data_IF_432519303655
#
_entry.id   IF_432519303655
#
_cell.length_a   1.000
_cell.length_b   1.000
_cell.length_c   1.000
_cell.angle_alpha   90.00
_cell.angle_beta   90.00
_cell.angle_gamma   90.00
#
_symmetry.space_group_name_H-M   'P 1'
#
loop_
_entity.id
_entity.type
_entity.pdbx_description
1 polymer ?
#
# COMPACT_ATOMS: atom_id res chain seq x y z
N UNK A 1 1.67 -19.58 -2.16
CA UNK A 1 2.27 -19.05 -0.45
C UNK A 1 2.28 -20.49 0.16
N UNK A 2 3.57 -20.46 1.29
CA UNK A 2 4.35 -21.57 1.82
C UNK A 2 3.16 -22.29 2.20
N UNK A 3 2.98 -23.48 3.27
CA UNK A 3 2.27 -24.19 4.07
C UNK A 3 2.68 -23.38 5.29
N UNK A 4 4.10 -23.09 5.63
CA UNK A 4 4.36 -22.81 7.07
C UNK A 4 3.72 -21.18 7.06
N UNK A 5 3.73 -20.24 6.07
CA UNK A 5 3.00 -18.90 5.95
C UNK A 5 1.28 -19.18 6.35
N UNK A 6 0.43 -19.74 5.55
CA UNK A 6 -0.53 -20.50 6.05
C UNK A 6 -0.90 -21.46 7.33
N UNK A 7 -0.01 -21.60 8.03
CA UNK A 7 -0.40 -22.06 9.40
C UNK A 7 -0.20 -20.92 10.30
N UNK A 8 1.03 -19.91 9.70
CA UNK A 8 1.11 -19.13 10.96
C UNK A 8 -0.38 -18.23 10.79
N UNK A 9 -0.66 -18.01 9.36
CA UNK A 9 -1.98 -16.96 9.35
C UNK A 9 -3.40 -17.89 10.34
N UNK A 10 -3.13 -19.45 10.10
CA UNK A 10 -4.30 -19.70 10.74
C UNK A 10 -4.39 -19.74 12.66
N UNK A 11 -3.04 -20.22 13.11
CA UNK A 11 -2.73 -19.60 14.35
C UNK A 11 -3.15 -18.62 14.73
N UNK A 12 -2.69 -17.16 13.85
CA UNK A 12 -3.38 -16.36 14.32
C UNK A 12 -5.15 -15.43 14.67
N UNK A 13 -5.67 -16.60 14.19
CA UNK A 13 -6.70 -16.45 12.96
C UNK A 13 -7.12 -15.45 12.28
N UNK A 14 -5.66 -15.31 11.41
CA UNK A 14 -5.99 -14.24 10.38
C UNK A 14 -6.63 -15.18 9.39
N UNK A 15 -7.68 -14.65 8.25
CA UNK A 15 -7.78 -14.38 6.39
C UNK A 15 -7.33 -14.17 5.91
N UNK A 16 -6.41 -15.37 4.61
CA UNK A 16 -5.91 -14.74 3.59
C UNK A 16 -6.64 -14.22 2.96
N UNK A 17 -6.41 -12.93 2.50
CA UNK A 17 -7.24 -12.06 1.37
C UNK A 17 -6.39 -12.70 -0.28
N UNK A 18 -6.51 -13.57 -0.74
CA UNK A 18 -5.87 -13.92 -2.08
C UNK A 18 -7.36 -13.65 -3.47
N UNK A 19 -6.91 -11.96 -4.00
CA UNK A 19 -7.78 -12.34 -5.15
C UNK A 19 -7.66 -13.31 -6.42
N UNK A 20 -8.20 -13.13 -7.25
CA UNK A 20 -8.33 -13.94 -8.79
C UNK A 20 -6.68 -13.52 -9.59
N UNK A 21 -6.21 -14.19 -9.98
CA UNK A 21 -4.95 -13.50 -10.77
C UNK A 21 -5.34 -12.45 -11.89
N UNK A 22 -4.94 -11.02 -11.93
CA UNK A 22 -5.95 -10.04 -12.79
C UNK A 22 -6.33 -9.12 -11.52
N UNK A 23 -6.55 -9.21 -10.11
CA UNK A 23 -7.72 -8.67 -9.48
C UNK A 23 -6.48 -7.95 -8.13
N UNK A 24 -5.54 -7.38 -8.79
CA UNK A 24 -4.18 -6.67 -7.51
C UNK A 24 -4.93 -5.49 -6.91
N UNK A 25 -6.45 -5.23 -6.09
CA UNK A 25 -7.17 -3.89 -5.83
C UNK A 25 -5.66 -3.71 -4.85
N UNK A 26 -4.97 -4.32 -3.93
CA UNK A 26 -3.95 -3.95 -2.73
C UNK A 26 -2.71 -3.86 -3.40
N UNK A 27 -2.21 -4.42 -4.49
CA UNK A 27 -0.85 -4.40 -5.28
C UNK A 27 -0.92 -2.74 -5.03
N UNK A 28 -1.51 -2.42 -6.08
CA UNK A 28 -1.08 -1.03 -6.93
C UNK A 28 -0.76 0.35 -5.67
N UNK A 29 -1.40 0.49 -4.30
CA UNK A 29 -0.96 0.93 -2.88
C UNK A 29 0.20 0.84 -2.89
N UNK A 30 0.54 -0.50 -2.75
CA UNK A 30 1.29 -0.75 -2.23
C UNK A 30 2.90 -0.94 -2.91
N UNK A 31 2.98 -1.14 -3.85
CA UNK A 31 3.67 -0.53 -5.53
C UNK A 31 4.16 0.95 -5.26
N UNK A 32 3.14 1.77 -5.12
CA UNK A 32 3.41 3.45 -4.76
C UNK A 32 3.99 3.51 -3.96
N UNK A 33 3.30 3.21 -2.60
CA UNK A 33 4.71 3.41 -1.20
C UNK A 33 5.92 2.60 -1.34
N UNK A 34 5.99 1.78 -2.02
CA UNK A 34 7.45 1.12 -2.38
C UNK A 34 8.38 2.04 -3.54
N UNK A 35 7.54 2.61 -4.30
CA UNK A 35 8.09 3.48 -5.20
C UNK A 35 8.51 5.08 -4.62
N UNK A 36 7.99 5.35 -3.84
CA UNK A 36 8.13 6.91 -2.95
C UNK A 36 9.51 6.11 -1.88
N UNK A 37 9.47 5.29 -1.13
CA UNK A 37 10.21 4.48 -0.34
C UNK A 37 11.99 4.58 -1.05
N UNK A 38 11.70 4.09 -2.32
CA UNK A 38 13.21 3.96 -2.81
C UNK A 38 13.44 4.93 -3.75
N UNK A 39 12.66 5.81 -3.73
CA UNK A 39 12.85 7.08 -4.65
C UNK A 39 13.86 8.34 -3.80
N UNK A 40 12.93 8.50 -2.35
CA UNK A 40 13.53 9.21 -1.15
C UNK A 40 14.39 8.84 -0.90
N UNK A 41 14.67 7.31 0.25
CA UNK A 41 15.52 6.79 0.74
C UNK A 41 16.91 5.80 -0.02
N UNK A 42 16.44 5.24 -0.91
CA UNK A 42 17.18 3.78 -1.36
C UNK A 42 18.47 4.60 -2.26
N UNK A 43 17.48 4.86 -3.80
CA UNK A 43 18.04 5.53 -4.89
C UNK A 43 19.30 6.36 -4.87
N UNK A 44 20.68 6.31 -5.18
CA UNK A 44 21.36 7.06 -4.92
C UNK A 44 22.46 7.14 -3.95
N UNK A 45 21.75 6.40 -2.90
CA UNK A 45 22.84 5.99 -1.60
C UNK A 45 23.07 4.69 -1.68
N UNK A 46 24.32 4.42 -0.87
CA UNK A 46 24.85 3.13 -0.63
C UNK A 46 25.38 2.77 0.51
N UNK A 47 24.43 1.96 0.88
CA UNK A 47 24.97 0.73 1.85
C UNK A 47 25.63 0.29 1.88
N UNK A 48 26.50 -0.12 2.99
CA UNK A 48 27.63 -0.99 3.66
C UNK A 48 27.01 -2.59 3.55
N UNK A 49 26.69 -2.09 4.95
CA UNK A 49 26.00 -2.92 5.80
C UNK A 49 24.86 -3.24 5.60
N UNK A 50 24.27 -4.38 5.99
CA UNK A 50 22.58 -4.89 6.34
C UNK A 50 21.87 -3.75 7.54
N UNK A 51 22.67 -3.67 8.45
CA UNK A 51 22.56 -2.64 9.42
C UNK A 51 22.28 -1.24 9.12
N UNK A 52 22.86 -0.34 8.54
CA UNK A 52 22.98 0.39 8.13
C UNK A 52 21.64 0.49 6.86
N UNK A 53 21.51 -0.49 6.14
CA UNK A 53 20.03 -0.48 5.37
C UNK A 53 19.54 -0.52 6.58
N UNK A 54 18.98 -1.09 7.80
CA UNK A 54 17.94 -1.56 8.27
C UNK A 54 17.92 0.16 9.19
N UNK A 55 18.87 0.36 10.04
CA UNK A 55 18.65 1.61 10.55
C UNK A 55 17.84 2.78 9.41
N UNK A 56 18.48 3.10 8.38
CA UNK A 56 17.79 4.01 7.62
C UNK A 56 16.31 3.60 7.09
N UNK A 57 15.96 2.15 6.70
CA UNK A 57 14.30 1.95 6.97
C UNK A 57 13.68 2.46 8.24
N UNK A 58 14.00 2.15 9.06
CA UNK A 58 13.56 2.33 10.49
C UNK A 58 13.20 4.15 10.44
N UNK A 59 14.26 4.85 10.45
CA UNK A 59 14.13 6.74 10.42
C UNK A 59 12.92 6.51 9.05
N UNK A 60 13.92 5.58 8.30
CA UNK A 60 12.01 6.37 7.04
C UNK A 60 10.92 6.03 7.20
N UNK A 61 10.67 4.96 7.58
CA UNK A 61 9.71 4.60 8.53
C UNK A 61 9.00 5.44 9.77
N UNK A 62 9.53 5.94 10.71
CA UNK A 62 9.37 6.64 11.48
C UNK A 62 8.79 8.22 10.58
N UNK A 63 9.58 8.46 10.15
CA UNK A 63 9.45 10.14 8.85
C UNK A 63 8.32 9.62 8.83
N UNK A 64 7.84 8.70 7.52
CA UNK A 64 6.61 8.33 6.58
C UNK A 64 5.67 8.17 7.73
N UNK A 65 5.17 7.75 8.85
CA UNK A 65 4.82 7.80 9.59
C UNK A 65 4.28 8.61 10.86
N UNK A 66 5.53 9.03 11.70
CA UNK A 66 4.52 10.51 11.98
C UNK A 66 4.91 12.14 11.73
N UNK A 67 5.18 12.06 10.74
CA UNK A 67 6.55 13.75 10.42
C UNK A 67 5.63 13.73 8.93
N UNK A 68 5.37 13.00 7.71
CA UNK A 68 5.01 13.18 6.59
C UNK A 68 3.75 13.58 6.66
N UNK A 69 3.40 14.99 6.37
CA UNK A 69 1.86 15.51 6.02
C UNK A 69 1.55 15.25 4.65
N UNK A 70 0.75 14.92 4.42
CA UNK A 70 -0.35 14.24 2.97
C UNK A 70 -1.14 15.49 2.89
N UNK A 71 -1.38 16.07 1.43
CA UNK A 71 -2.26 16.77 1.52
C UNK A 71 -3.54 15.58 0.99
N UNK A 72 -3.80 14.84 0.84
CA UNK A 72 -4.96 14.01 0.50
C UNK A 72 -5.22 13.70 1.79
N UNK A 73 -4.94 13.61 2.89
CA UNK A 73 -5.43 13.60 4.39
C UNK A 73 -6.04 14.59 4.88
N UNK A 74 -5.71 15.56 4.35
CA UNK A 74 -6.14 17.30 4.53
C UNK A 74 -4.82 17.72 6.05
N UNK A 75 -4.00 17.18 5.41
CA UNK A 75 -2.06 17.64 5.86
C UNK A 75 -2.16 17.64 7.23
N UNK A 76 -2.63 15.86 7.07
CA UNK A 76 -2.17 15.37 8.33
C UNK A 76 -1.20 14.15 7.92
N UNK A 77 -0.66 13.55 9.09
CA UNK A 77 0.30 12.18 8.82
C UNK A 77 -0.74 10.81 8.66
N UNK A 78 0.43 10.12 8.41
CA UNK A 78 -0.35 8.65 8.50
C UNK A 78 -0.92 8.19 9.91
N UNK A 79 -0.06 8.55 10.66
CA UNK A 79 0.12 8.10 11.95
C UNK A 79 -1.74 8.71 12.47
N UNK A 80 -2.23 10.06 12.73
CA UNK A 80 -2.92 10.44 12.77
C UNK A 80 -4.19 10.52 12.03
N UNK A 81 -4.22 10.01 10.92
CA UNK A 81 -5.33 9.51 10.30
C UNK A 81 -5.90 8.19 11.11
N UNK A 82 -4.95 7.57 11.22
CA UNK A 82 -4.65 5.85 11.66
C UNK A 82 -5.58 6.12 12.66
N UNK A 83 -5.01 6.98 13.92
CA UNK A 83 -5.34 7.22 15.28
C UNK A 83 -6.66 7.78 15.57
N UNK A 84 -6.86 8.72 14.58
CA UNK A 84 -8.55 9.36 14.34
C UNK A 84 -9.53 7.98 14.10
N UNK A 85 -9.13 7.42 13.28
CA UNK A 85 -10.33 6.57 12.49
C UNK A 85 -10.31 5.03 13.80
N UNK A 86 -9.15 5.19 14.38
CA UNK A 86 -9.27 4.11 15.58
C UNK A 86 -10.98 4.26 17.00
N UNK A 87 -10.88 6.27 17.18
CA UNK A 87 -11.79 6.63 17.51
C UNK A 87 -12.92 6.76 17.02
N UNK A 88 -12.88 7.08 16.10
CA UNK A 88 -14.54 7.49 15.38
C UNK A 88 -15.32 6.60 15.10
N UNK A 89 -16.92 6.31 15.62
CA UNK A 89 -17.67 5.05 14.91
C UNK A 89 -17.74 5.36 13.46
N UNK A 90 -17.15 6.32 12.61
CA UNK A 90 -17.19 6.55 11.61
C UNK A 90 -16.58 7.17 11.36
N UNK A 91 -15.15 6.57 11.03
CA UNK A 91 -14.24 6.88 10.03
C UNK A 91 -14.26 7.66 8.71
N UNK A 92 -13.46 8.72 8.81
CA UNK A 92 -13.67 9.53 7.38
C UNK A 92 -12.49 8.83 6.07
N UNK A 93 -13.20 8.65 5.15
CA UNK A 93 -12.81 7.98 4.06
C UNK A 93 -11.87 8.96 3.42
N UNK A 94 -10.48 8.29 2.91
CA UNK A 94 -9.83 8.89 1.47
C UNK A 94 -9.81 7.64 0.69
N UNK A 95 -10.69 8.22 -0.17
CA UNK A 95 -10.80 7.24 -1.57
C UNK A 95 -9.26 7.51 -2.23
N UNK A 96 -9.37 6.66 -3.18
CA UNK A 96 -7.80 6.39 -4.18
C UNK A 96 -8.88 7.53 -5.42
N UNK A 97 -8.08 8.50 -5.78
CA UNK A 97 -8.17 9.19 -7.20
C UNK A 97 -8.07 8.02 -8.26
N UNK A 98 -9.64 8.21 -9.15
CA UNK A 98 -9.75 7.61 -10.20
C UNK A 98 -8.52 7.66 -11.21
N UNK A 99 -8.08 6.95 -11.86
CA UNK A 99 -7.16 7.45 -13.07
C UNK A 99 -7.43 7.68 -14.13
N UNK A 100 -8.79 8.66 -14.60
CA UNK A 100 -8.98 7.94 -16.10
C UNK A 100 -8.75 7.23 -17.22
N UNK A 101 -7.41 7.29 -17.23
CA UNK A 101 -6.51 6.40 -18.66
C UNK A 101 -6.77 4.66 -17.77
N UNK A 102 -7.33 4.45 -16.72
CA UNK A 102 -7.80 3.00 -15.88
C UNK A 102 -8.59 2.81 -16.26
N UNK A 103 -9.61 3.82 -15.86
CA UNK A 103 -10.83 3.39 -16.23
C UNK A 103 -11.47 3.49 -17.47
N UNK A 104 -10.56 3.91 -18.75
CA UNK A 104 -11.16 4.31 -19.74
C UNK A 104 -10.39 2.10 -20.61
N UNK A 105 -9.06 1.88 -19.72
CA UNK A 105 -8.27 0.34 -19.72
C UNK A 105 -9.41 -0.64 -19.89
N UNK A 106 -9.81 -0.60 -18.54
CA UNK A 106 -10.43 -1.58 -17.73
C UNK A 106 -11.99 -1.36 -18.86
N UNK A 107 -12.97 -0.56 -19.08
CA UNK A 107 -13.63 0.00 -19.98
C UNK A 107 -13.60 -1.33 -21.41
N UNK A 108 -11.79 -0.51 -21.78
CA UNK A 108 -12.16 -1.47 -23.22
C UNK A 108 -12.16 -2.67 -22.99
N UNK A 109 -11.09 -3.16 -21.76
CA UNK A 109 -10.61 -4.61 -21.74
C UNK A 109 -11.59 -5.37 -21.48
N UNK A 110 -12.90 -4.78 -20.02
CA UNK A 110 -13.86 -5.64 -20.01
C UNK A 110 -14.63 -5.90 -21.07
N UNK A 111 -14.95 -5.08 -22.20
CA UNK A 111 -15.90 -5.03 -23.07
C UNK A 111 -15.50 -6.36 -24.47
N UNK A 112 -14.10 -6.02 -24.42
CA UNK A 112 -13.19 -7.18 -25.32
C UNK A 112 -13.67 -8.56 -24.89
N UNK A 113 -13.82 -9.10 -23.36
CA UNK A 113 -13.79 -10.24 -22.50
C UNK A 113 -15.41 -10.51 -22.87
N UNK A 114 -16.28 -9.41 -23.10
CA UNK A 114 -17.66 -10.00 -23.01
C UNK A 114 -18.06 -9.92 -24.22
N UNK A 115 -17.30 -9.98 -25.20
CA UNK A 115 -17.47 -9.70 -27.09
C UNK A 115 -16.61 -11.45 -27.59
N UNK A 116 -16.24 -11.94 -26.09
CA UNK A 116 -15.47 -13.46 -26.89
C UNK A 116 -16.48 -15.14 -26.39
N UNK A 117 -17.64 -14.19 -25.58
CA UNK A 117 -18.45 -15.55 -25.15
C UNK A 117 -19.90 -15.16 -25.82
#
# INVERSE_FOLDING_TARGET
TSPSFQNKLREHGMIQSMSRIGCCIDNGPMEGFWGILKCEMYYGKHYRTKEELIHALEEWFHYYTYERYQRRFGVRTPYEVRSEALKAETPAEYKIPENKRIMKYKQEHYKSQQAEI
#
